data_IF_762407267372
#
_entry.id   IF_762407267372
#
_cell.length_a   1.000
_cell.length_b   1.000
_cell.length_c   1.000
_cell.angle_alpha   90.00
_cell.angle_beta   90.00
_cell.angle_gamma   90.00
#
_symmetry.space_group_name_H-M   'P 1'
#
loop_
_entity.id
_entity.type
_entity.pdbx_description
1 polymer ?
#
# COMPACT_ATOMS: atom_id res chain seq x y z
N UNK A 1 23.57 4.56 18.25
CA UNK A 1 22.02 5.10 18.84
C UNK A 1 21.76 4.69 16.80
N UNK A 2 20.22 4.00 18.18
CA UNK A 2 19.34 3.34 16.63
C UNK A 2 18.72 4.50 15.81
N UNK A 3 18.68 4.36 14.71
CA UNK A 3 17.57 5.27 13.75
C UNK A 3 16.52 5.08 13.63
N UNK A 4 15.66 5.56 14.30
CA UNK A 4 14.44 5.72 14.13
C UNK A 4 13.46 5.84 12.69
N UNK A 5 13.00 4.77 12.00
CA UNK A 5 12.84 4.77 10.49
C UNK A 5 10.80 4.93 10.59
N UNK A 6 9.74 5.53 10.24
CA UNK A 6 8.76 5.51 10.08
C UNK A 6 8.80 4.59 8.17
N UNK A 7 8.02 3.56 8.44
CA UNK A 7 7.63 2.98 7.37
C UNK A 7 6.34 3.30 6.33
N UNK A 8 5.89 3.42 5.31
CA UNK A 8 4.96 3.34 4.82
C UNK A 8 4.83 2.14 4.03
N UNK A 9 3.87 1.51 3.72
CA UNK A 9 3.35 0.46 2.78
C UNK A 9 1.88 0.21 2.35
N UNK A 10 2.06 0.74 0.93
CA UNK A 10 1.26 0.74 -0.13
C UNK A 10 1.08 -1.22 -0.41
N UNK A 11 -0.32 -1.67 -0.29
CA UNK A 11 -0.47 -2.95 0.19
C UNK A 11 -1.84 -3.27 -0.87
N UNK A 12 -1.91 -4.22 -2.01
CA UNK A 12 -2.89 -4.40 -2.73
C UNK A 12 -2.50 -5.99 -2.75
N UNK A 13 -3.31 -6.63 -3.22
CA UNK A 13 -3.18 -8.15 -4.06
C UNK A 13 -2.26 -9.03 -4.97
N UNK A 14 -2.26 -7.83 -5.97
CA UNK A 14 -1.18 -7.69 -7.03
C UNK A 14 0.06 -7.74 -6.34
N UNK A 15 0.53 -6.41 -5.77
CA UNK A 15 2.27 -5.82 -5.37
C UNK A 15 1.95 -4.92 -4.01
N UNK A 16 2.94 -4.82 -3.80
CA UNK A 16 3.04 -4.10 -2.61
C UNK A 16 4.14 -2.74 -2.63
N UNK A 17 4.42 -1.50 -2.51
CA UNK A 17 5.23 -0.53 -1.95
C UNK A 17 5.90 -0.07 -1.10
N UNK A 18 7.11 -0.21 -0.64
CA UNK A 18 7.21 0.59 0.73
C UNK A 18 8.24 1.50 0.64
N UNK A 19 8.46 2.63 1.83
CA UNK A 19 8.69 4.19 1.54
C UNK A 19 8.92 3.95 3.16
N UNK A 20 9.95 4.70 3.14
CA UNK A 20 10.90 4.81 4.44
C UNK A 20 11.20 6.42 4.90
N UNK A 21 11.32 7.16 5.40
CA UNK A 21 11.16 8.12 6.80
C UNK A 21 12.11 8.53 7.43
N UNK A 22 13.53 9.23 7.76
CA UNK A 22 14.07 9.26 8.85
C UNK A 22 14.02 10.73 9.17
N UNK A 23 14.31 11.30 10.32
CA UNK A 23 13.74 12.34 11.09
C UNK A 23 14.81 14.07 10.10
N UNK A 24 16.23 12.90 9.81
CA UNK A 24 16.87 13.52 9.04
C UNK A 24 16.90 13.95 7.78
N UNK A 25 15.40 13.12 7.37
CA UNK A 25 15.08 13.34 5.48
C UNK A 25 14.19 14.77 5.15
N UNK A 26 14.59 15.26 3.85
CA UNK A 26 13.62 16.47 3.65
C UNK A 26 12.24 15.95 3.43
N UNK A 27 12.53 14.56 2.82
CA UNK A 27 11.36 13.68 2.47
C UNK A 27 10.94 12.42 2.15
N UNK A 28 9.88 11.72 2.49
CA UNK A 28 10.01 10.09 2.31
C UNK A 28 10.51 9.74 0.71
N UNK A 29 11.24 8.13 1.02
CA UNK A 29 12.28 7.74 -0.16
C UNK A 29 11.37 6.28 -0.44
N UNK A 30 10.56 6.40 -1.61
CA UNK A 30 10.45 4.50 -1.91
C UNK A 30 11.62 4.01 -2.05
N UNK A 31 11.34 1.99 -2.10
CA UNK A 31 12.64 1.68 -2.06
C UNK A 31 12.13 1.27 -3.27
N UNK A 32 13.44 0.89 -4.26
CA UNK A 32 13.06 0.70 -5.89
C UNK A 32 14.20 -0.89 -6.08
N UNK A 33 13.73 -1.65 -6.35
CA UNK A 33 14.19 -2.97 -6.32
C UNK A 33 15.36 -2.98 -7.22
N UNK A 34 15.63 -2.16 -8.21
CA UNK A 34 16.54 -2.25 -9.17
C UNK A 34 17.79 -0.64 -8.55
N UNK A 35 18.29 -0.95 -8.32
CA UNK A 35 19.04 0.43 -8.27
C UNK A 35 19.41 1.42 -9.50
N UNK A 36 18.81 2.43 -9.78
CA UNK A 36 19.08 3.58 -10.43
C UNK A 36 17.83 3.34 -11.39
N UNK A 37 16.83 2.56 -11.26
CA UNK A 37 15.40 2.28 -12.14
C UNK A 37 14.46 2.50 -10.86
N UNK A 38 13.41 3.29 -11.47
CA UNK A 38 11.89 3.34 -10.87
C UNK A 38 11.24 2.28 -10.90
N UNK A 39 11.75 0.90 -10.08
CA UNK A 39 10.72 -0.01 -10.30
C UNK A 39 10.76 -0.32 -8.60
N UNK A 40 9.35 0.33 -8.01
CA UNK A 40 9.04 0.45 -6.73
C UNK A 40 7.89 -1.09 -6.58
N UNK A 41 7.63 -1.69 -7.67
CA UNK A 41 6.20 -2.85 -7.47
C UNK A 41 6.87 -3.70 -7.15
N UNK A 42 6.62 -4.79 -5.66
CA UNK A 42 7.09 -5.84 -4.98
C UNK A 42 5.79 -6.72 -5.40
N UNK A 43 6.09 -7.38 -6.49
CA UNK A 43 4.59 -8.53 -6.09
C UNK A 43 4.75 -9.23 -4.58
N UNK A 44 2.72 -8.94 -4.77
CA UNK A 44 2.26 -9.79 -3.37
C UNK A 44 2.09 -11.23 -3.57
N UNK A 45 3.39 -12.10 -3.65
CA UNK A 45 3.61 -13.39 -3.95
C UNK A 45 4.86 -13.99 -3.08
N UNK A 46 3.74 -14.77 -2.40
CA UNK A 46 5.52 -15.92 -1.18
C UNK A 46 5.07 -16.85 -2.43
N UNK A 47 6.70 -17.95 -2.62
CA UNK A 47 6.60 -19.24 -2.95
C UNK A 47 7.82 -19.91 -2.38
N UNK A 48 7.34 -21.41 -1.86
CA UNK A 48 7.77 -22.42 -1.05
C UNK A 48 8.39 -22.85 -1.82
N UNK A 49 10.00 -23.33 -1.63
CA UNK A 49 10.62 -24.49 -2.52
C UNK A 49 10.32 -25.90 -1.21
N UNK A 50 9.88 -26.83 -2.37
CA UNK A 50 9.07 -27.94 -2.34
C UNK A 50 10.14 -28.99 -1.14
N UNK A 51 11.09 -29.16 -1.12
CA UNK A 51 12.37 -29.79 -0.27
C UNK A 51 12.65 -29.69 0.64
N UNK A 52 12.88 -28.22 0.79
CA UNK A 52 13.89 -27.21 1.44
C UNK A 52 12.80 -26.39 2.99
N UNK A 53 12.18 -26.13 2.19
CA UNK A 53 10.98 -25.51 3.41
C UNK A 53 10.87 -23.64 3.49
N UNK A 54 12.04 -23.07 2.09
CA UNK A 54 12.81 -22.20 1.98
C UNK A 54 11.31 -20.97 1.33
N UNK A 55 11.40 -20.21 1.76
CA UNK A 55 10.72 -18.93 1.36
C UNK A 55 11.46 -17.99 0.39
N UNK A 56 10.62 -17.84 -0.70
CA UNK A 56 10.90 -16.45 -1.55
C UNK A 56 9.65 -16.06 -1.39
N UNK A 57 10.12 -14.63 -1.73
CA UNK A 57 9.00 -13.03 -1.84
C UNK A 57 9.30 -12.81 -2.65
N UNK A 58 7.85 -11.73 -3.43
CA UNK A 58 8.08 -10.37 -4.40
C UNK A 58 8.73 -11.25 -6.18
N UNK A 59 9.66 -10.36 -6.43
CA UNK A 59 10.45 -10.54 -7.39
C UNK A 59 11.03 -12.54 -7.62
N UNK A 60 12.20 -12.28 -6.58
CA UNK A 60 12.19 -13.67 -6.49
C UNK A 60 11.14 -14.87 -6.85
N UNK A 61 10.40 -14.62 -6.00
CA UNK A 61 8.98 -16.00 -5.61
C UNK A 61 8.44 -15.42 -7.65
N UNK A 62 8.29 -14.83 -7.42
CA UNK A 62 7.67 -14.63 -9.08
C UNK A 62 9.08 -15.25 -10.34
N UNK A 63 10.01 -14.75 -10.10
CA UNK A 63 11.38 -15.34 -10.79
C UNK A 63 11.18 -17.07 -10.71
N UNK A 64 11.00 -17.38 -9.04
CA UNK A 64 11.10 -19.23 -9.06
C UNK A 64 9.92 -19.97 -9.56
N UNK A 65 8.57 -19.06 -9.37
CA UNK A 65 7.23 -19.53 -9.86
C UNK A 65 7.39 -20.28 -11.38
N UNK A 66 8.58 -19.46 -11.78
CA UNK A 66 8.80 -19.96 -13.68
C UNK A 66 9.26 -21.41 -13.22
N UNK A 67 9.44 -22.09 -12.46
CA UNK A 67 10.01 -23.63 -11.80
C UNK A 67 9.16 -24.43 -11.47
N UNK A 68 9.07 -25.41 -11.36
CA UNK A 68 8.49 -26.81 -11.00
C UNK A 68 9.04 -27.07 -9.32
N UNK A 69 9.93 -25.95 -9.07
CA UNK A 69 10.52 -26.19 -7.78
C UNK A 69 9.75 -25.83 -6.22
N UNK A 70 8.72 -25.01 -6.74
CA UNK A 70 7.91 -24.27 -5.71
C UNK A 70 6.76 -24.55 -5.94
N UNK A 71 6.32 -24.04 -4.58
CA UNK A 71 4.53 -23.84 -4.54
C UNK A 71 4.08 -22.35 -4.26
N UNK A 72 3.38 -21.61 -5.10
CA UNK A 72 3.34 -19.98 -4.98
C UNK A 72 1.87 -20.50 -4.12
N UNK A 73 1.77 -19.32 -3.37
CA UNK A 73 0.69 -18.52 -2.65
C UNK A 73 0.87 -16.77 -3.07
N UNK A 74 -0.12 -16.89 -3.88
CA UNK A 74 -0.91 -14.93 -4.09
C UNK A 74 -2.33 -15.01 -3.60
N UNK A 75 -2.68 -13.65 -3.46
CA UNK A 75 -3.88 -12.82 -3.16
C UNK A 75 -3.75 -12.96 -1.39
N UNK A 76 -2.60 -12.83 -1.01
CA UNK A 76 -2.49 -13.02 0.60
C UNK A 76 -3.61 -12.05 1.06
N UNK A 77 -3.34 -10.91 1.09
CA UNK A 77 -4.42 -10.12 1.82
C UNK A 77 -6.31 -10.58 1.63
N UNK A 78 -6.79 -11.17 0.46
CA UNK A 78 -7.81 -11.40 0.41
C UNK A 78 -8.13 -12.81 0.71
N UNK A 79 -7.01 -13.63 0.56
CA UNK A 79 -7.34 -14.69 1.84
C UNK A 79 -6.84 -14.91 2.90
N UNK A 80 -5.96 -14.07 3.57
CA UNK A 80 -6.23 -13.58 4.99
C UNK A 80 -7.86 -13.17 5.58
N UNK A 81 -8.44 -12.63 4.67
CA UNK A 81 -9.48 -11.43 5.01
C UNK A 81 -10.52 -12.97 5.31
N UNK A 82 -11.03 -13.91 3.59
CA UNK A 82 -11.59 -14.43 3.95
C UNK A 82 -10.88 -16.09 4.81
N UNK A 83 -9.96 -15.81 5.84
CA UNK A 83 -9.51 -16.63 6.92
C UNK A 83 -9.12 -17.95 6.17
N UNK A 84 -8.60 -18.22 5.02
CA UNK A 84 -7.91 -19.33 4.48
C UNK A 84 -6.98 -20.10 5.12
N UNK A 85 -7.22 -21.29 5.55
CA UNK A 85 -5.86 -22.42 5.75
C UNK A 85 -5.24 -22.62 4.65
N UNK A 86 -4.09 -22.39 4.20
CA UNK A 86 -3.03 -22.29 2.76
C UNK A 86 -2.48 -23.74 3.33
N UNK A 87 -2.73 -24.98 1.98
CA UNK A 87 -1.63 -26.41 2.44
C UNK A 87 -0.60 -25.61 1.73
N UNK A 88 0.84 -25.88 2.30
CA UNK A 88 2.16 -26.07 1.40
C UNK A 88 2.68 -26.45 1.76
N UNK A 89 3.66 -27.65 0.70
CA UNK A 89 4.28 -28.56 1.13
C UNK A 89 4.48 -29.76 2.19
N UNK A 90 3.31 -29.76 2.39
CA UNK A 90 2.88 -30.42 3.58
C UNK A 90 2.50 -30.09 4.66
N UNK A 91 2.30 -28.94 4.98
CA UNK A 91 2.11 -28.05 5.82
C UNK A 91 0.87 -26.90 5.86
N UNK A 92 0.43 -26.84 6.61
CA UNK A 92 -1.26 -25.94 6.90
C UNK A 92 -0.45 -24.65 7.07
N UNK A 93 -0.95 -23.10 6.89
CA UNK A 93 -0.54 -22.04 7.42
C UNK A 93 -2.05 -21.34 7.46
N UNK A 94 -2.00 -20.64 8.16
CA UNK A 94 -3.14 -19.52 8.14
C UNK A 94 -2.72 -18.39 6.90
N UNK A 95 -3.60 -17.37 6.21
CA UNK A 95 -3.48 -16.95 5.24
C UNK A 95 -2.79 -15.75 5.94
N UNK A 96 -3.11 -15.26 6.98
CA UNK A 96 -2.64 -14.24 7.80
C UNK A 96 -1.54 -14.41 8.63
N UNK A 97 -0.94 -15.33 8.53
CA UNK A 97 0.62 -15.58 8.95
C UNK A 97 1.34 -15.39 7.34
N UNK A 98 0.73 -16.01 6.39
CA UNK A 98 1.40 -15.80 5.33
C UNK A 98 1.35 -14.64 4.76
N UNK A 99 0.45 -13.61 5.11
CA UNK A 99 0.42 -12.21 4.43
C UNK A 99 1.57 -11.71 5.76
N UNK A 100 1.36 -12.01 7.27
CA UNK A 100 2.41 -11.44 7.48
C UNK A 100 4.31 -11.56 7.94
N UNK A 101 4.24 -12.83 7.06
CA UNK A 101 5.62 -13.85 6.83
C UNK A 101 6.10 -12.14 5.51
N UNK A 102 5.15 -12.24 4.21
CA UNK A 102 5.64 -11.39 3.26
C UNK A 102 6.07 -9.72 3.97
N UNK A 103 5.27 -9.48 4.57
CA UNK A 103 5.01 -7.65 5.06
C UNK A 103 6.50 -7.90 5.58
N UNK A 104 7.07 -8.69 7.16
CA UNK A 104 7.86 -8.95 7.68
C UNK A 104 8.95 -8.57 6.57
N UNK A 105 9.01 -9.13 5.70
CA UNK A 105 9.96 -9.68 4.05
C UNK A 105 10.28 -7.94 3.85
N UNK A 106 9.20 -7.42 3.13
CA UNK A 106 8.95 -6.10 2.93
C UNK A 106 9.99 -4.79 3.54
N UNK A 107 9.33 -4.71 4.93
CA UNK A 107 9.68 -4.21 5.81
C UNK A 107 11.07 -4.29 6.16
N UNK A 108 11.82 -5.16 5.78
CA UNK A 108 13.22 -5.67 5.88
C UNK A 108 14.42 -4.96 4.73
N UNK A 109 13.76 -4.38 3.79
CA UNK A 109 13.95 -4.07 2.36
C UNK A 109 14.81 -2.36 2.80
N UNK A 110 14.21 -1.52 3.24
CA UNK A 110 14.70 -0.17 3.65
C UNK A 110 15.36 -0.45 4.99
N UNK A 111 15.38 -1.11 5.76
CA UNK A 111 15.86 -1.57 7.07
C UNK A 111 17.31 -1.88 6.66
N UNK A 112 17.72 -2.65 5.46
CA UNK A 112 19.07 -3.57 5.10
C UNK A 112 19.89 -1.89 4.20
N UNK A 113 18.80 -1.30 3.93
CA UNK A 113 19.83 -0.08 3.10
C UNK A 113 20.35 1.13 4.27
N UNK A 114 20.41 0.82 5.49
CA UNK A 114 20.86 1.87 6.59
C UNK A 114 21.18 1.45 7.59
N UNK A 115 21.97 1.33 8.16
CA UNK A 115 22.95 0.84 9.23
C UNK A 115 22.55 1.64 10.38
N UNK A 116 21.91 0.41 10.95
CA UNK A 116 21.07 0.67 12.84
C UNK A 116 19.93 1.27 12.57
N UNK A 117 18.93 1.08 11.32
CA UNK A 117 18.10 1.49 11.82
C UNK A 117 17.09 0.71 12.29
N UNK A 118 16.06 1.31 12.84
CA UNK A 118 14.81 0.54 13.67
C UNK A 118 13.04 1.05 13.52
N UNK A 119 12.30 0.33 13.12
CA UNK A 119 10.95 0.59 12.76
C UNK A 119 10.41 1.24 14.34
N UNK A 120 10.25 2.53 14.29
CA UNK A 120 9.71 3.42 14.89
C UNK A 120 7.99 3.47 14.69
N UNK A 121 7.30 3.00 13.99
CA UNK A 121 5.92 3.23 13.33
C UNK A 121 6.14 2.52 12.01
N UNK A 122 5.21 1.25 11.74
CA UNK A 122 4.17 1.03 10.14
C UNK A 122 3.01 1.90 10.05
N UNK A 123 2.63 2.08 9.27
CA UNK A 123 1.46 2.66 8.55
C UNK A 123 1.57 1.71 7.16
N UNK A 124 0.29 0.86 7.23
CA UNK A 124 -0.31 0.09 5.68
C UNK A 124 -1.32 0.75 5.19
N UNK A 125 -1.44 1.09 4.07
CA UNK A 125 -1.98 1.70 3.18
C UNK A 125 -3.04 0.60 2.63
N UNK A 126 -4.14 0.37 1.82
CA UNK A 126 -5.00 -0.21 1.07
C UNK A 126 -6.13 0.71 0.52
N UNK A 127 -6.21 -0.22 -0.49
CA UNK A 127 -7.60 0.61 -1.56
C UNK A 127 -9.08 0.68 -1.22
N UNK A 128 -9.12 0.10 0.28
CA UNK A 128 -10.14 0.15 0.52
C UNK A 128 -9.83 -0.24 2.40
N UNK A 129 -10.26 0.42 3.54
CA UNK A 129 -10.84 0.10 4.56
C UNK A 129 -11.87 -0.45 5.40
N UNK A 130 -11.74 -1.50 5.01
CA UNK A 130 -12.95 -2.67 6.18
C UNK A 130 -12.91 -3.01 7.55
N UNK A 131 -13.98 -3.38 7.64
CA UNK A 131 -14.32 -3.76 9.13
C UNK A 131 -13.29 -5.10 9.17
N UNK A 132 -13.33 -6.33 7.95
CA UNK A 132 -12.85 -7.41 7.90
C UNK A 132 -11.66 -7.61 7.48
N UNK A 133 -10.95 -6.18 6.92
CA UNK A 133 -9.29 -6.03 6.52
C UNK A 133 -8.82 -5.69 8.03
N UNK A 134 -9.69 -4.68 8.99
CA UNK A 134 -8.64 -4.42 10.01
C UNK A 134 -8.56 -5.34 10.82
N UNK A 135 -9.72 -6.00 11.03
CA UNK A 135 -9.31 -7.24 12.07
C UNK A 135 -8.08 -8.05 11.51
N UNK A 136 -7.63 -8.56 9.75
CA UNK A 136 -6.67 -8.93 9.90
C UNK A 136 -5.38 -8.25 9.85
N UNK A 137 -5.62 -6.86 9.76
CA UNK A 137 -4.01 -6.06 9.77
C UNK A 137 -3.81 -6.38 11.53
N UNK A 138 -4.96 -5.84 12.35
CA UNK A 138 -4.57 -6.48 13.91
C UNK A 138 -3.59 -7.37 14.35
N UNK A 139 -4.45 -9.17 13.28
CA UNK A 139 -3.71 -9.84 13.75
C UNK A 139 -2.21 -9.60 12.81
N UNK A 140 -2.28 -9.39 11.81
CA UNK A 140 -0.64 -9.37 11.52
C UNK A 140 0.00 -8.48 12.66
N UNK A 141 0.03 -7.24 12.82
CA UNK A 141 0.27 -6.62 13.59
C UNK A 141 1.11 -7.23 14.84
N UNK A 142 -0.15 -8.27 15.64
CA UNK A 142 0.41 -9.21 16.77
C UNK A 142 1.33 -9.82 15.81
N UNK A 143 1.27 -10.47 15.19
CA UNK A 143 2.53 -11.16 14.09
C UNK A 143 3.81 -10.75 13.85
N UNK A 144 3.54 -9.63 14.15
CA UNK A 144 5.11 -8.42 13.35
C UNK A 144 5.33 -7.57 14.83
N UNK A 145 4.43 -8.39 15.95
CA UNK A 145 5.22 -7.73 17.59
C UNK A 145 5.02 -6.27 17.26
N UNK A 146 4.07 -5.53 16.80
CA UNK A 146 3.89 -4.28 17.06
C UNK A 146 3.08 -4.13 17.82
N UNK A 147 2.90 -2.98 18.25
CA UNK A 147 1.74 -2.42 19.62
C UNK A 147 1.17 -0.86 18.95
N UNK A 148 0.00 -0.95 18.86
CA UNK A 148 -1.43 -0.33 18.90
C UNK A 148 -0.24 1.09 18.09
N UNK A 149 0.03 1.82 19.35
CA UNK A 149 1.19 3.02 18.67
C UNK A 149 2.12 3.05 18.00
N UNK A 150 2.55 1.79 17.40
CA UNK A 150 3.74 1.51 16.25
C UNK A 150 3.15 1.08 15.09
N UNK A 151 1.36 0.63 15.07
CA UNK A 151 1.11 0.63 13.64
C UNK A 151 -0.59 1.26 13.59
N UNK A 152 -0.64 1.45 12.60
CA UNK A 152 -1.82 2.12 11.66
C UNK A 152 -2.09 1.16 10.40
N UNK A 153 -3.14 1.66 9.91
CA UNK A 153 -3.91 1.20 8.91
C UNK A 153 -4.75 2.05 8.10
N UNK A 154 -4.83 2.89 7.09
CA UNK A 154 -5.43 3.58 6.73
C UNK A 154 -5.82 3.53 4.95
N UNK A 155 -6.78 3.84 4.41
CA UNK A 155 -7.27 3.74 2.85
C UNK A 155 -6.52 4.46 2.47
N UNK A 156 -6.61 4.61 0.91
CA UNK A 156 -5.74 5.42 0.25
C UNK A 156 -6.40 7.02 0.08
N UNK A 157 -7.66 6.96 0.51
CA UNK A 157 -8.27 8.54 0.59
C UNK A 157 -7.44 9.33 1.91
N UNK A 158 -7.48 8.15 2.66
CA UNK A 158 -6.95 9.05 3.85
C UNK A 158 -5.64 9.04 4.32
N UNK A 159 -5.13 8.49 3.30
CA UNK A 159 -3.45 9.12 3.18
C UNK A 159 -3.44 9.89 2.21
N UNK A 160 -3.91 9.93 1.31
CA UNK A 160 -3.75 11.21 0.02
C UNK A 160 -4.10 12.79 0.96
N UNK A 161 -5.17 12.37 2.02
CA UNK A 161 -5.32 13.51 2.71
C UNK A 161 -4.60 14.02 3.43
N UNK A 162 -3.81 13.11 4.18
CA UNK A 162 -2.37 13.45 5.16
C UNK A 162 -1.45 14.00 4.04
N UNK A 163 -1.16 13.37 3.05
CA UNK A 163 -0.33 14.12 1.85
C UNK A 163 -0.72 15.52 1.62
N UNK A 164 -2.05 15.47 1.45
CA UNK A 164 -2.70 17.19 1.14
C UNK A 164 -2.40 17.79 1.78
N UNK A 165 -2.58 17.95 3.39
CA UNK A 165 -2.46 18.83 4.90
C UNK A 165 -0.64 19.08 4.69
N UNK A 166 -0.09 18.50 4.42
CA UNK A 166 1.64 18.59 4.12
C UNK A 166 2.10 19.79 2.66
N UNK A 167 1.21 19.53 2.08
CA UNK A 167 1.17 21.34 1.21
C UNK A 167 1.25 22.06 1.09
N UNK A 168 1.97 22.99 0.40
CA UNK A 168 1.74 24.28 0.37
C UNK A 168 0.25 24.73 0.71
N UNK A 169 0.09 26.42 0.98
CA UNK A 169 -0.79 26.45 1.33
C UNK A 169 -1.68 27.23 0.13
N UNK A 170 -0.61 27.64 -1.46
CA UNK A 170 -1.32 27.83 -2.27
C UNK A 170 -2.06 26.74 -3.14
N UNK A 171 -1.70 25.92 -2.82
CA UNK A 171 -2.88 24.43 -3.08
C UNK A 171 -3.95 24.79 -3.17
N UNK A 172 -4.56 25.37 -1.58
CA UNK A 172 -5.62 24.60 -1.35
C UNK A 172 -6.72 26.64 -1.78
N UNK A 173 -5.61 27.36 -2.37
CA UNK A 173 -6.67 28.73 -3.14
C UNK A 173 -7.46 28.45 -4.05
N UNK A 174 -7.18 26.89 -4.81
CA UNK A 174 -7.85 26.35 -5.84
C UNK A 174 -8.93 25.34 -5.74
N UNK A 175 -9.82 25.00 -6.85
CA UNK A 175 -10.20 23.74 -5.99
C UNK A 175 -9.40 22.21 -6.28
N UNK A 176 -9.37 21.63 -5.41
CA UNK A 176 -8.53 20.28 -5.10
C UNK A 176 -9.02 19.08 -5.61
N UNK A 177 -8.67 18.26 -6.38
CA UNK A 177 -9.46 17.33 -7.07
C UNK A 177 -8.17 15.92 -6.75
N UNK A 178 -9.09 14.64 -5.87
CA UNK A 178 -8.01 13.15 -5.90
C UNK A 178 -8.62 12.53 -6.55
N UNK A 179 -7.87 12.08 -7.88
CA UNK A 179 -8.24 10.69 -8.18
C UNK A 179 -7.33 9.92 -8.12
N UNK A 180 -8.41 8.50 -7.75
CA UNK A 180 -7.81 7.28 -7.10
C UNK A 180 -8.29 6.12 -7.95
N UNK A 181 -7.03 5.38 -8.71
CA UNK A 181 -7.04 4.10 -10.04
C UNK A 181 -6.90 3.17 -9.73
N UNK A 182 -8.34 1.85 -9.26
CA UNK A 182 -8.50 1.08 -8.24
C UNK A 182 -8.54 0.14 -9.54
N UNK A 183 -8.17 -1.10 -9.37
CA UNK A 183 -8.10 -2.27 -10.69
C UNK A 183 -8.59 -1.89 -11.60
N UNK A 184 -10.42 -1.44 -11.48
CA UNK A 184 -11.17 -1.87 -12.74
C UNK A 184 -12.43 -0.25 -12.77
N UNK A 185 -11.69 0.83 -11.78
CA UNK A 185 -12.10 1.88 -11.19
C UNK A 185 -11.63 3.10 -11.12
N UNK A 186 -11.95 4.34 -11.65
CA UNK A 186 -10.92 5.18 -11.68
C UNK A 186 -12.36 6.08 -9.95
N UNK A 187 -11.85 6.89 -9.46
CA UNK A 187 -12.75 7.10 -8.39
C UNK A 187 -12.48 8.67 -8.38
N UNK A 188 -13.80 9.88 -8.24
CA UNK A 188 -13.07 11.40 -8.20
C UNK A 188 -13.60 11.64 -6.83
N UNK A 189 -12.63 12.70 -6.05
CA UNK A 189 -12.81 12.79 -5.01
C UNK A 189 -12.95 14.35 -4.67
N UNK A 190 -13.52 15.13 -4.30
CA UNK A 190 -13.55 17.01 -3.71
C UNK A 190 -13.34 17.25 -2.65
N UNK A 191 -12.05 17.71 -2.50
CA UNK A 191 -11.40 18.27 -1.41
C UNK A 191 -11.74 19.49 -0.97
N UNK A 192 -11.87 20.08 0.01
CA UNK A 192 -12.38 21.41 -0.05
C UNK A 192 -11.71 21.24 1.76
N UNK A 193 -10.75 22.70 2.25
CA UNK A 193 -10.31 23.31 3.37
C UNK A 193 -10.88 23.95 4.29
N UNK A 194 -12.04 23.89 4.82
CA UNK A 194 -12.45 24.90 5.78
C UNK A 194 -11.17 25.78 6.49
N UNK A 195 -10.78 26.73 6.16
CA UNK A 195 -10.35 27.94 6.35
C UNK A 195 -10.39 28.87 7.79
N UNK A 196 -11.95 28.14 8.43
CA UNK A 196 -12.60 29.00 9.05
C UNK A 196 -12.64 28.17 10.21
N UNK A 197 -12.08 27.32 10.73
CA UNK A 197 -12.11 26.32 11.97
C UNK A 197 -10.45 26.14 12.41
N UNK A 198 -10.43 25.94 13.68
CA UNK A 198 -9.31 25.58 14.24
C UNK A 198 -9.38 24.31 15.25
N UNK A 199 -8.60 23.47 15.05
CA UNK A 199 -8.34 23.03 13.76
C UNK A 199 -8.51 23.14 12.77
N UNK A 200 -8.02 23.81 11.70
CA UNK A 200 -8.16 23.68 9.88
C UNK A 200 -8.90 22.25 9.81
N UNK A 201 -9.78 21.90 8.96
CA UNK A 201 -10.70 20.85 8.41
C UNK A 201 -10.73 20.44 7.06
N UNK A 202 -10.38 19.49 6.53
CA UNK A 202 -10.88 18.88 5.61
C UNK A 202 -11.56 17.97 5.53
N UNK A 203 -12.25 18.25 4.22
CA UNK A 203 -13.65 17.19 3.99
C UNK A 203 -13.45 16.48 2.60
N UNK A 204 -13.52 15.49 2.36
CA UNK A 204 -13.33 14.61 1.19
C UNK A 204 -14.66 13.73 0.91
N UNK A 205 -15.32 14.38 -0.34
CA UNK A 205 -16.16 13.89 -0.97
C UNK A 205 -15.68 13.04 -2.23
N UNK A 206 -16.78 11.87 -2.64
CA UNK A 206 -16.67 11.26 -3.36
C UNK A 206 -17.75 11.81 -4.22
N UNK A 207 -17.03 11.98 -5.59
CA UNK A 207 -17.99 13.17 -6.82
C UNK A 207 -18.54 12.13 -7.68
N UNK A 208 -17.46 11.60 -8.17
CA UNK A 208 -17.74 10.14 -8.92
C UNK A 208 -17.12 9.17 -8.81
N UNK A 209 -17.77 7.90 -9.89
CA UNK A 209 -17.08 6.46 -9.82
C UNK A 209 -17.51 6.57 -11.47
N UNK A 210 -16.19 5.66 -11.73
CA UNK A 210 -15.86 5.11 -13.13
C UNK A 210 -15.56 3.82 -13.55
N UNK A 211 -15.86 3.25 -14.21
CA UNK A 211 -15.62 1.83 -14.50
C UNK A 211 -14.41 1.72 -15.58
N UNK A 212 -13.15 1.10 -15.73
CA UNK A 212 -12.35 1.38 -16.64
C UNK A 212 -12.75 -0.13 -17.38
N UNK A 213 -12.94 0.06 -18.96
CA UNK A 213 -13.12 -1.01 -19.70
C UNK A 213 -12.42 -0.95 -20.94
N UNK A 214 -11.56 -1.49 -21.62
CA UNK A 214 -10.54 -1.61 -22.65
C UNK A 214 -9.05 -1.29 -21.86
N UNK A 215 -8.46 -0.39 -22.95
CA UNK A 215 -7.65 0.05 -22.84
C UNK A 215 -7.86 0.96 -21.35
N UNK A 216 -6.88 0.85 -20.58
CA UNK A 216 -6.80 1.24 -19.73
C UNK A 216 -6.40 2.77 -19.29
N UNK A 217 -5.27 3.06 -20.03
CA UNK A 217 -4.46 4.02 -20.10
C UNK A 217 -5.45 5.70 -20.96
N UNK A 218 -6.34 4.79 -22.24
CA UNK A 218 -6.89 5.86 -23.11
C UNK A 218 -8.42 5.73 -22.41
N UNK A 219 -8.99 4.77 -21.46
CA UNK A 219 -9.94 4.95 -20.56
C UNK A 219 -9.61 5.72 -19.32
N UNK A 220 -8.90 6.39 -18.71
CA UNK A 220 -8.32 7.56 -18.04
C UNK A 220 -7.86 8.55 -18.52
N UNK A 221 -7.46 8.81 -19.93
CA UNK A 221 -7.16 10.02 -20.14
C UNK A 221 -8.96 10.69 -20.65
N UNK A 222 -9.49 9.58 -21.62
CA UNK A 222 -11.15 9.84 -21.59
C UNK A 222 -11.88 10.56 -20.05
N UNK A 223 -11.67 9.90 -19.39
CA UNK A 223 -12.53 10.00 -18.42
C UNK A 223 -12.10 11.30 -17.41
N UNK A 224 -10.94 11.37 -17.23
CA UNK A 224 -10.33 12.66 -16.68
C UNK A 224 -9.93 13.78 -17.58
N UNK A 225 -10.27 13.51 -18.86
CA UNK A 225 -11.04 15.04 -20.08
C UNK A 225 -11.93 15.42 -19.58
N UNK A 226 -13.01 14.28 -19.48
CA UNK A 226 -14.65 14.45 -19.36
C UNK A 226 -14.59 15.50 -17.99
N UNK A 227 -14.20 14.82 -16.90
CA UNK A 227 -13.95 15.13 -15.58
C UNK A 227 -13.83 16.32 -15.42
N UNK A 228 -12.51 16.92 -16.08
CA UNK A 228 -12.30 18.21 -16.12
C UNK A 228 -13.56 19.47 -17.09
N UNK A 229 -13.61 18.85 -17.99
CA UNK A 229 -14.38 19.95 -19.16
C UNK A 229 -16.06 20.23 -18.32
N UNK A 230 -16.47 19.01 -17.95
CA UNK A 230 -17.68 19.08 -16.95
C UNK A 230 -17.50 19.98 -15.44
N UNK A 231 -16.54 20.80 -15.32
CA UNK A 231 -16.13 21.77 -14.27
C UNK A 231 -16.25 23.14 -14.50
N UNK A 232 -15.54 23.03 -15.77
CA UNK A 232 -15.18 24.30 -16.47
C UNK A 232 -16.45 25.12 -16.75
N UNK A 233 -17.40 24.16 -16.93
CA UNK A 233 -18.92 24.56 -17.44
C UNK A 233 -19.90 24.91 -16.70
N UNK A 234 -19.67 24.63 -15.17
CA UNK A 234 -20.57 24.65 -13.92
C UNK A 234 -19.60 25.75 -13.22
#
# INVERSE_FOLDING_TARGET
>A
MENPCYLGIDLSDSYAMVSFYELNMSEPETVSLIAGSENYHIPTLLARRKNVGMWYYGDEAQKMAKTSEVICVDSLLRRAVAGEVIGVGGENYEAVDLLALFLKKVMELPLKLGNGRSVKRLTITVDRLTRENMEVFWKVASRLELTADRFMVVDHKESFYYFSLSQQESLWLHDVFLFSCEENSLYSYDLRRDMRTTPQVVSIHESSRYTLRGDRDSAFSDIMNKAFENRIIS
#
